data_IF_026946357038
#
_entry.id   IF_026946357038
#
_cell.length_a   1.000
_cell.length_b   1.000
_cell.length_c   1.000
_cell.angle_alpha   90.00
_cell.angle_beta   90.00
_cell.angle_gamma   90.00
#
_symmetry.space_group_name_H-M   'P 1'
#
loop_
_entity.id
_entity.type
_entity.pdbx_description
1 polymer ?
#
# COMPACT_ATOMS: atom_id res chain seq x y z
N UNK A 1 -12.66 11.37 -1.28
CA UNK A 1 -11.53 10.91 -1.01
C UNK A 1 -11.40 10.09 -2.36
N UNK A 2 -9.49 11.21 -2.72
CA UNK A 2 -8.81 10.97 -4.06
C UNK A 2 -8.14 9.67 -4.10
N UNK A 3 -8.87 8.65 -4.94
CA UNK A 3 -8.17 7.23 -4.68
C UNK A 3 -7.25 7.07 -6.03
N UNK A 4 -6.53 7.71 -5.69
CA UNK A 4 -5.48 7.54 -7.04
C UNK A 4 -4.48 6.26 -7.24
N UNK A 5 -4.32 5.32 -7.85
CA UNK A 5 -3.60 4.16 -8.19
C UNK A 5 -2.27 4.64 -8.98
N UNK A 6 -1.18 4.28 -7.90
CA UNK A 6 0.30 4.11 -8.31
C UNK A 6 0.71 2.43 -8.69
N UNK A 7 1.55 2.45 -9.40
CA UNK A 7 2.06 1.17 -10.15
C UNK A 7 2.89 0.50 -8.22
N UNK A 8 2.75 -0.68 -8.11
CA UNK A 8 3.33 -1.17 -6.79
C UNK A 8 4.75 -1.26 -6.66
N UNK A 9 5.43 -0.79 -7.75
CA UNK A 9 7.08 -1.07 -8.12
C UNK A 9 7.75 0.67 -7.55
N UNK A 10 6.92 1.31 -8.08
CA UNK A 10 6.95 2.87 -7.99
C UNK A 10 6.47 3.47 -6.15
N UNK A 11 5.76 2.76 -6.00
CA UNK A 11 5.24 2.77 -4.56
C UNK A 11 6.24 2.46 -3.80
N UNK A 12 6.87 1.29 -3.83
CA UNK A 12 8.13 0.56 -3.38
C UNK A 12 9.38 1.34 -2.87
N UNK A 13 9.48 2.15 -4.02
CA UNK A 13 10.52 3.06 -4.57
C UNK A 13 10.26 4.29 -3.63
N UNK A 14 9.28 4.49 -3.15
CA UNK A 14 8.97 6.03 -2.46
C UNK A 14 9.01 5.72 -0.80
N UNK A 15 9.23 4.27 -0.39
CA UNK A 15 8.42 3.86 1.04
C UNK A 15 10.16 3.37 1.28
N UNK A 16 10.76 2.54 0.65
CA UNK A 16 11.98 1.74 0.99
C UNK A 16 12.87 2.44 0.45
N UNK A 17 14.02 2.15 1.52
CA UNK A 17 15.21 2.69 0.86
C UNK A 17 15.87 1.97 -0.38
N UNK A 18 17.41 2.38 -0.52
CA UNK A 18 17.79 1.54 -1.91
C UNK A 18 18.50 0.19 -1.08
N UNK A 19 17.75 -0.84 -1.76
CA UNK A 19 18.22 -2.20 -1.13
C UNK A 19 17.26 -2.74 -0.26
N UNK A 20 16.34 -2.75 0.20
CA UNK A 20 15.44 -2.52 0.95
C UNK A 20 14.28 -2.88 0.31
N UNK A 21 14.28 -2.20 -1.16
CA UNK A 21 12.66 -2.62 -1.86
C UNK A 21 11.87 -4.15 -1.68
N UNK A 22 10.65 -3.93 -1.76
CA UNK A 22 9.99 -5.90 -1.82
C UNK A 22 10.57 -5.75 -3.24
N UNK A 23 10.51 -7.09 -3.48
CA UNK A 23 10.66 -7.69 -5.33
C UNK A 23 8.83 -7.49 -5.69
N UNK A 24 8.71 -7.70 -6.93
CA UNK A 24 7.57 -8.05 -7.23
C UNK A 24 6.75 -9.29 -6.81
N UNK A 25 7.06 -10.13 -6.52
CA UNK A 25 6.52 -11.22 -5.73
C UNK A 25 6.20 -11.06 -4.70
N UNK A 26 6.94 -10.16 -3.39
CA UNK A 26 6.19 -9.71 -2.33
C UNK A 26 5.12 -8.92 -2.41
N UNK A 27 5.40 -8.24 -3.59
CA UNK A 27 4.60 -6.84 -3.54
C UNK A 27 3.14 -7.62 -4.05
N UNK A 28 2.95 -8.33 -4.69
CA UNK A 28 1.95 -8.97 -5.08
C UNK A 28 1.27 -10.15 -3.99
N UNK A 29 1.97 -10.43 -2.96
CA UNK A 29 1.27 -11.31 -1.97
C UNK A 29 0.59 -10.49 -0.90
N UNK A 30 1.18 -9.49 -0.82
CA UNK A 30 1.46 -7.90 0.54
C UNK A 30 -0.52 -7.70 0.41
N UNK A 31 -0.31 -6.99 -1.40
CA UNK A 31 -1.67 -6.64 -1.42
C UNK A 31 -2.92 -7.96 -1.90
N UNK A 32 -2.61 -8.71 -2.40
CA UNK A 32 -3.31 -10.54 -2.05
C UNK A 32 -3.48 -10.44 -0.12
N UNK A 33 -2.69 -10.17 0.39
CA UNK A 33 -3.13 -10.69 1.85
C UNK A 33 -3.68 -9.06 2.62
N UNK A 34 -3.76 -8.31 2.04
CA UNK A 34 -4.42 -7.20 2.66
C UNK A 34 -3.25 -6.26 3.72
N UNK A 35 -2.11 -6.43 3.43
CA UNK A 35 -1.14 -5.79 4.28
C UNK A 35 -1.04 -4.59 3.77
N UNK A 36 -1.17 -4.37 2.54
CA UNK A 36 -1.05 -2.73 1.75
C UNK A 36 -2.00 -3.20 0.64
N UNK A 37 -3.13 -1.64 0.57
CA UNK A 37 -4.79 -1.51 0.23
C UNK A 37 -3.77 -1.29 -1.60
N UNK A 38 -4.70 -2.29 -2.16
CA UNK A 38 -4.00 -2.23 -3.50
C UNK A 38 -5.21 -2.75 -4.92
N UNK A 39 -4.69 -2.65 -5.96
CA UNK A 39 -5.77 -3.23 -7.38
C UNK A 39 -5.21 -3.98 -8.51
N UNK A 40 -5.45 -5.11 -8.86
CA UNK A 40 -4.68 -5.39 -9.93
C UNK A 40 -5.80 -5.30 -11.31
N UNK A 41 -5.01 -4.65 -11.90
CA UNK A 41 -5.08 -3.91 -13.45
C UNK A 41 -4.37 -4.95 -14.33
N UNK A 42 -4.97 -5.93 -15.61
CA UNK A 42 -4.09 -6.74 -16.22
C UNK A 42 -3.04 -7.46 -15.78
N UNK A 43 -3.36 -7.87 -14.26
CA UNK A 43 -2.27 -8.76 -13.87
C UNK A 43 -1.51 -8.10 -13.06
N UNK A 44 -1.04 -6.52 -13.15
CA UNK A 44 0.02 -5.72 -12.56
C UNK A 44 -0.43 -4.82 -11.37
N UNK A 45 0.30 -5.09 -10.21
CA UNK A 45 0.28 -4.58 -8.92
C UNK A 45 0.27 -3.25 -9.32
N UNK A 46 -1.33 -2.46 -8.36
CA UNK A 46 -1.47 -1.14 -8.13
C UNK A 46 -1.56 -0.54 -6.72
N UNK A 47 -1.08 0.15 -5.98
CA UNK A 47 -1.31 0.64 -4.72
C UNK A 47 -2.19 1.83 -4.43
N UNK A 48 -2.81 1.77 -3.59
CA UNK A 48 -3.07 3.40 -3.63
C UNK A 48 -2.40 4.43 -2.73
N UNK A 49 -2.74 5.81 -3.47
CA UNK A 49 -1.10 6.58 -3.53
C UNK A 49 -1.11 7.25 -1.82
N UNK A 50 -2.46 6.68 -1.14
CA UNK A 50 -2.01 7.49 0.08
C UNK A 50 -1.60 6.06 1.25
N UNK A 51 -1.62 4.84 0.54
CA UNK A 51 -0.61 3.98 1.72
C UNK A 51 0.95 4.14 1.87
N UNK A 52 1.08 4.07 3.29
CA UNK A 52 2.30 4.02 3.21
C UNK A 52 2.75 2.75 3.93
N UNK A 53 4.30 2.59 4.38
CA UNK A 53 4.89 1.50 4.46
C UNK A 53 5.20 1.66 6.09
N UNK A 54 4.25 0.53 6.87
CA UNK A 54 5.12 0.43 8.19
C UNK A 54 4.04 1.52 9.33
N UNK A 55 2.96 1.84 8.33
CA UNK A 55 1.33 2.19 9.15
C UNK A 55 0.50 1.25 8.91
N UNK A 56 -0.02 0.73 9.65
CA UNK A 56 -0.63 -0.76 10.21
C UNK A 56 -2.06 0.09 9.53
N UNK A 57 -2.86 -0.42 8.50
CA UNK A 57 -3.70 -0.12 8.09
C UNK A 57 -4.66 -0.22 8.88
N UNK A 58 -4.58 -1.08 9.82
CA UNK A 58 -5.72 -1.11 11.25
C UNK A 58 -5.30 0.25 12.26
N UNK A 59 -4.47 0.97 12.15
CA UNK A 59 -4.17 1.79 13.23
C UNK A 59 -4.76 2.81 12.29
N UNK A 60 -4.58 3.11 11.26
CA UNK A 60 -4.93 4.74 10.54
C UNK A 60 -6.34 4.74 10.51
N UNK A 61 -7.56 3.14 10.08
CA UNK A 61 -8.50 3.21 10.98
C UNK A 61 -9.07 3.52 11.86
N UNK A 62 -8.40 2.61 13.08
CA UNK A 62 -8.71 2.63 14.36
C UNK A 62 -8.64 4.69 14.77
N UNK A 63 -7.24 5.19 14.57
CA UNK A 63 -7.25 6.48 14.87
C UNK A 63 -8.55 7.39 13.88
N UNK A 64 -9.18 7.54 12.50
CA UNK A 64 -9.92 7.79 11.99
C UNK A 64 -11.32 7.43 12.80
N UNK A 65 -11.49 6.37 13.34
CA UNK A 65 -12.88 6.07 14.11
C UNK A 65 -12.53 7.14 15.35
N UNK A 66 -11.55 6.74 16.27
CA UNK A 66 -11.66 8.31 17.32
C UNK A 66 -11.85 9.52 17.15
N UNK A 67 -10.87 10.12 15.76
CA UNK A 67 -11.32 11.66 15.06
C UNK A 67 -12.43 11.69 15.01
N UNK A 68 -13.36 11.25 14.92
CA UNK A 68 -14.90 11.24 14.41
C UNK A 68 -16.26 10.75 15.50
N UNK A 69 -15.93 10.46 16.84
CA UNK A 69 -15.98 10.51 18.20
C UNK A 69 -15.97 11.96 19.05
#
# INVERSE_FOLDING_TARGET
MNHKLMKASHWAKREFDQGSMPCAKTLRNWIKSGIVEGRFIDGKPYVFANERAGIDARVADGVKALLRA
#
